data_IF_459483130055
#
_entry.id   IF_459483130055
#
_cell.length_a   1.000
_cell.length_b   1.000
_cell.length_c   1.000
_cell.angle_alpha   90.00
_cell.angle_beta   90.00
_cell.angle_gamma   90.00
#
_symmetry.space_group_name_H-M   'P 1'
#
loop_
_entity.id
_entity.type
_entity.pdbx_description
1 polymer ?
#
# COMPACT_ATOMS: atom_id res chain seq x y z
N UNK A 1 23.11 -14.15 -30.98
CA UNK A 1 24.69 -15.13 -31.19
C UNK A 1 25.42 -13.81 -32.36
N UNK A 2 26.39 -13.45 -32.08
CA UNK A 2 26.69 -12.66 -33.24
C UNK A 2 28.27 -13.18 -33.45
N UNK A 3 28.34 -14.08 -34.55
CA UNK A 3 29.66 -14.37 -34.70
C UNK A 3 30.18 -13.98 -35.63
N UNK A 4 31.59 -13.00 -34.88
CA UNK A 4 32.71 -12.64 -36.30
C UNK A 4 33.71 -13.93 -36.31
N UNK A 5 33.73 -14.59 -37.57
CA UNK A 5 34.92 -14.92 -37.70
C UNK A 5 35.06 -14.78 -39.36
N UNK A 6 36.59 -13.69 -39.23
CA UNK A 6 37.35 -13.91 -40.94
C UNK A 6 38.55 -14.44 -40.89
N UNK A 7 38.30 -15.72 -41.32
CA UNK A 7 39.82 -16.78 -40.93
C UNK A 7 40.75 -16.21 -42.09
N UNK A 8 41.65 -16.50 -42.00
CA UNK A 8 42.74 -16.00 -42.62
C UNK A 8 42.93 -17.07 -43.82
N UNK A 9 43.85 -16.60 -44.88
CA UNK A 9 43.57 -17.10 -46.17
C UNK A 9 44.54 -18.27 -45.74
N UNK A 10 43.88 -19.69 -46.43
CA UNK A 10 44.77 -21.09 -46.15
C UNK A 10 43.76 -21.97 -44.79
N UNK A 11 43.28 -21.32 -43.74
CA UNK A 11 42.47 -21.86 -42.55
C UNK A 11 41.21 -22.65 -43.03
N UNK A 12 40.53 -24.22 -43.07
CA UNK A 12 39.26 -24.61 -43.28
C UNK A 12 39.16 -24.36 -42.22
N UNK A 13 38.22 -23.43 -41.42
CA UNK A 13 37.33 -22.86 -40.46
C UNK A 13 36.82 -23.88 -39.66
N UNK A 14 37.85 -24.72 -38.79
CA UNK A 14 36.84 -25.42 -38.11
C UNK A 14 36.06 -24.76 -36.68
N UNK A 15 34.61 -25.42 -36.62
CA UNK A 15 33.96 -24.94 -35.46
C UNK A 15 34.77 -25.66 -34.21
N UNK A 16 34.68 -24.56 -33.10
CA UNK A 16 34.95 -24.88 -31.87
C UNK A 16 33.83 -24.47 -31.19
N UNK A 17 33.12 -26.11 -30.56
CA UNK A 17 32.46 -26.23 -30.08
C UNK A 17 32.67 -26.68 -28.78
N UNK A 18 32.30 -25.22 -27.44
CA UNK A 18 32.99 -25.52 -26.21
C UNK A 18 31.66 -25.65 -25.40
N UNK A 19 31.77 -26.44 -24.28
CA UNK A 19 30.73 -27.45 -23.82
C UNK A 19 31.10 -27.83 -22.60
N UNK A 20 30.07 -27.47 -21.46
CA UNK A 20 30.19 -27.70 -20.17
C UNK A 20 31.08 -26.91 -19.52
N UNK A 21 31.51 -25.79 -19.99
CA UNK A 21 32.42 -24.47 -19.17
C UNK A 21 31.35 -23.78 -17.67
N UNK A 22 31.95 -23.80 -17.38
CA UNK A 22 31.41 -23.03 -15.13
C UNK A 22 31.61 -21.99 -15.51
N UNK A 23 30.96 -20.96 -15.01
CA UNK A 23 31.09 -19.61 -15.00
C UNK A 23 32.91 -19.55 -14.44
N UNK A 24 32.96 -18.18 -14.91
CA UNK A 24 34.95 -18.19 -14.80
C UNK A 24 35.35 -18.04 -16.40
N UNK A 25 36.67 -17.70 -16.20
CA UNK A 25 37.76 -17.39 -17.06
C UNK A 25 38.39 -19.22 -17.46
N UNK A 26 38.78 -19.68 -18.43
CA UNK A 26 39.34 -20.53 -18.90
C UNK A 26 39.92 -20.15 -20.09
N UNK A 27 41.65 -20.37 -20.33
CA UNK A 27 42.11 -20.23 -21.51
C UNK A 27 42.20 -21.38 -22.13
N UNK A 28 41.83 -21.45 -23.59
CA UNK A 28 42.03 -23.07 -24.03
C UNK A 28 43.30 -22.08 -25.13
N UNK A 29 44.36 -23.38 -24.74
CA UNK A 29 46.08 -23.49 -25.77
C UNK A 29 45.85 -24.81 -26.34
N UNK A 30 46.70 -24.88 -27.54
CA UNK A 30 46.61 -25.69 -28.42
C UNK A 30 48.40 -25.15 -29.32
N UNK A 31 49.31 -26.00 -29.03
CA UNK A 31 49.79 -26.05 -30.17
C UNK A 31 49.84 -27.05 -31.47
N UNK A 32 50.30 -26.61 -32.61
CA UNK A 32 49.69 -27.28 -34.18
C UNK A 32 51.49 -28.01 -33.76
N UNK A 33 51.22 -29.37 -34.70
CA UNK A 33 52.07 -30.33 -34.92
C UNK A 33 52.84 -29.71 -35.73
N UNK A 34 52.47 -28.86 -36.63
CA UNK A 34 53.69 -28.40 -37.80
C UNK A 34 54.57 -27.04 -37.29
N UNK A 35 54.10 -26.71 -36.45
CA UNK A 35 54.64 -25.75 -35.79
C UNK A 35 54.06 -25.60 -34.39
N UNK A 36 55.35 -26.49 -33.78
CA UNK A 36 55.55 -26.47 -32.19
C UNK A 36 55.75 -25.11 -31.28
N UNK A 37 56.16 -24.13 -31.62
CA UNK A 37 56.64 -22.67 -31.41
C UNK A 37 55.29 -21.50 -31.84
N UNK A 38 54.47 -22.21 -32.29
CA UNK A 38 53.32 -21.33 -32.13
C UNK A 38 52.12 -21.84 -31.90
N UNK A 39 52.12 -21.19 -30.33
CA UNK A 39 50.74 -21.31 -29.61
C UNK A 39 49.73 -20.34 -29.72
N UNK A 40 48.42 -20.38 -30.09
CA UNK A 40 47.42 -19.74 -29.94
C UNK A 40 47.00 -20.47 -28.60
N UNK A 41 45.90 -19.36 -28.26
CA UNK A 41 45.40 -18.98 -27.19
C UNK A 41 44.08 -18.45 -27.22
N UNK A 42 42.93 -18.93 -26.87
CA UNK A 42 41.84 -18.60 -26.64
C UNK A 42 41.49 -18.39 -25.21
N UNK A 43 41.05 -17.05 -24.78
CA UNK A 43 40.24 -16.88 -23.71
C UNK A 43 39.44 -16.81 -23.84
N UNK A 44 37.97 -17.38 -22.82
CA UNK A 44 36.53 -18.16 -23.54
C UNK A 44 35.94 -16.99 -21.84
N UNK A 45 35.24 -16.57 -21.44
CA UNK A 45 34.62 -16.11 -20.18
C UNK A 45 33.52 -16.05 -20.02
N UNK A 46 32.65 -17.21 -19.16
CA UNK A 46 31.92 -17.23 -19.09
C UNK A 46 30.78 -16.63 -17.82
N UNK A 47 30.04 -15.92 -18.35
CA UNK A 47 29.21 -15.10 -17.45
C UNK A 47 28.40 -15.44 -16.99
N UNK A 48 27.32 -15.51 -15.58
CA UNK A 48 26.39 -15.40 -15.01
C UNK A 48 25.33 -14.40 -14.51
N UNK A 49 24.65 -14.01 -14.99
CA UNK A 49 23.70 -13.15 -13.93
C UNK A 49 22.54 -13.82 -13.63
N UNK A 50 22.00 -12.96 -11.82
CA UNK A 50 20.98 -14.06 -11.60
C UNK A 50 20.52 -12.83 -10.77
N UNK A 51 19.15 -13.07 -10.44
CA UNK A 51 18.33 -12.45 -9.18
C UNK A 51 18.37 -13.52 -7.73
N UNK A 52 19.09 -12.94 -6.49
CA UNK A 52 18.93 -13.54 -5.48
C UNK A 52 18.27 -13.03 -4.28
N UNK A 53 18.18 -13.65 -3.22
CA UNK A 53 17.53 -12.54 -2.47
C UNK A 53 18.89 -11.83 -1.13
N UNK A 54 18.50 -11.44 -0.34
CA UNK A 54 19.85 -10.62 0.26
C UNK A 54 20.99 -11.79 0.97
N UNK A 55 20.20 -13.02 1.17
CA UNK A 55 21.20 -13.83 1.35
C UNK A 55 21.85 -14.90 0.23
N UNK A 56 21.89 -14.60 -1.07
CA UNK A 56 22.46 -15.19 -1.93
C UNK A 56 21.81 -16.42 -2.80
N UNK A 57 20.35 -16.68 -2.38
CA UNK A 57 19.91 -17.71 -2.72
C UNK A 57 19.06 -17.24 -4.23
N UNK A 58 19.23 -18.12 -4.95
CA UNK A 58 18.19 -17.78 -6.21
C UNK A 58 16.88 -17.82 -6.08
N UNK A 59 16.25 -16.94 -6.93
CA UNK A 59 14.82 -16.87 -7.17
C UNK A 59 14.72 -17.86 -7.64
N UNK A 60 13.41 -18.79 -7.56
CA UNK A 60 12.73 -19.71 -8.44
C UNK A 60 11.83 -18.97 -9.37
N UNK A 61 12.01 -19.80 -10.25
CA UNK A 61 10.67 -19.40 -11.48
C UNK A 61 9.60 -19.32 -10.87
N UNK A 62 8.72 -18.48 -10.68
CA UNK A 62 7.33 -18.24 -10.24
C UNK A 62 7.42 -18.20 -8.91
N UNK A 63 7.93 -17.21 -7.90
CA UNK A 63 7.78 -16.92 -6.92
C UNK A 63 6.57 -15.97 -6.27
N UNK A 64 5.84 -16.68 -5.27
CA UNK A 64 4.55 -16.64 -4.88
C UNK A 64 5.05 -15.57 -3.22
N UNK A 65 4.24 -14.17 -3.14
CA UNK A 65 4.57 -13.63 -2.64
C UNK A 65 2.56 -13.14 -1.93
N UNK A 66 2.60 -12.19 -1.17
CA UNK A 66 1.49 -11.57 -0.66
C UNK A 66 2.04 -9.93 -0.85
N UNK A 67 0.88 -8.72 -0.71
CA UNK A 67 0.69 -7.42 -1.09
C UNK A 67 1.47 -7.38 0.00
N UNK A 68 2.12 -5.73 0.35
CA UNK A 68 2.75 -5.24 1.64
C UNK A 68 3.52 -6.29 2.28
N UNK A 69 4.21 -7.21 1.80
CA UNK A 69 5.40 -7.96 2.14
C UNK A 69 6.38 -7.20 1.49
N UNK A 70 7.53 -6.72 2.65
CA UNK A 70 8.89 -6.22 2.16
C UNK A 70 9.36 -7.06 0.99
N UNK A 71 10.10 -6.73 -0.14
CA UNK A 71 10.77 -7.41 -0.56
C UNK A 71 12.52 -7.27 -1.07
N UNK A 72 13.06 -6.88 -1.15
CA UNK A 72 14.52 -7.05 -0.98
C UNK A 72 15.43 -7.87 -2.44
N UNK A 73 16.07 -7.82 -2.74
CA UNK A 73 16.71 -8.66 -3.80
C UNK A 73 17.80 -7.90 -4.52
N UNK A 74 18.91 -8.88 -4.96
CA UNK A 74 20.22 -8.53 -5.37
C UNK A 74 20.33 -8.92 -6.43
N UNK A 75 21.09 -8.38 -7.05
CA UNK A 75 21.30 -8.74 -8.75
C UNK A 75 22.93 -9.09 -8.49
N UNK A 76 23.41 -10.70 -8.51
CA UNK A 76 24.23 -11.38 -8.64
C UNK A 76 25.20 -11.85 -9.82
N UNK A 77 25.99 -11.16 -10.07
CA UNK A 77 27.02 -11.45 -11.13
C UNK A 77 28.00 -12.98 -10.88
N UNK A 78 28.37 -13.64 -11.83
CA UNK A 78 29.82 -14.69 -11.13
C UNK A 78 30.40 -15.06 -12.52
N UNK A 79 31.83 -15.08 -12.49
CA UNK A 79 32.03 -14.58 -11.35
C UNK A 79 32.63 -12.83 -10.32
N UNK A 80 32.85 -13.14 -9.56
CA UNK A 80 32.47 -12.22 -8.65
C UNK A 80 33.82 -11.10 -8.65
N UNK A 81 34.23 -11.65 -9.02
CA UNK A 81 35.53 -9.99 -9.24
C UNK A 81 35.47 -9.61 -10.91
N UNK A 82 34.82 -9.69 -11.56
CA UNK A 82 34.02 -8.91 -12.78
C UNK A 82 33.45 -7.58 -12.10
N UNK A 83 34.00 -6.33 -12.73
CA UNK A 83 33.17 -5.13 -12.59
C UNK A 83 32.51 -4.75 -13.27
N UNK A 84 31.23 -4.57 -12.56
CA UNK A 84 30.00 -4.33 -13.00
C UNK A 84 30.11 -2.64 -13.32
N UNK A 85 29.96 -2.25 -14.38
CA UNK A 85 30.24 -0.90 -14.50
C UNK A 85 28.78 -0.09 -14.70
N UNK A 86 27.59 -1.06 -14.56
CA UNK A 86 26.22 -0.53 -14.41
C UNK A 86 25.22 -1.65 -14.04
N UNK A 87 24.16 -0.92 -13.27
CA UNK A 87 23.03 -1.96 -12.80
C UNK A 87 21.50 -1.41 -13.02
N UNK A 88 20.67 -2.18 -13.87
CA UNK A 88 19.19 -1.53 -14.03
C UNK A 88 18.44 -2.49 -12.98
N UNK A 89 17.32 -2.47 -12.72
CA UNK A 89 16.03 -3.22 -12.61
C UNK A 89 15.12 -2.54 -13.27
N UNK A 90 14.21 -4.03 -13.20
CA UNK A 90 12.95 -2.80 -14.17
C UNK A 90 11.59 -4.06 -12.75
N UNK A 91 11.16 -3.69 -12.53
CA UNK A 91 10.23 -4.06 -11.56
C UNK A 91 8.70 -3.72 -12.29
N UNK A 92 7.72 -5.11 -12.18
CA UNK A 92 6.31 -4.74 -12.64
C UNK A 92 5.56 -5.07 -11.68
N UNK A 93 4.40 -4.22 -11.95
CA UNK A 93 3.28 -4.57 -11.00
C UNK A 93 3.14 -3.01 -10.30
N UNK A 94 1.81 -2.95 -9.47
CA UNK A 94 1.61 -1.28 -8.52
C UNK A 94 2.84 -1.87 -7.42
N UNK A 95 3.70 -0.93 -7.12
CA UNK A 95 4.61 -1.12 -6.21
C UNK A 95 5.11 0.23 -5.87
N UNK A 96 5.62 -0.13 -4.59
CA UNK A 96 6.20 1.50 -3.93
C UNK A 96 7.41 1.69 -2.86
N UNK A 97 8.35 2.36 -2.63
CA UNK A 97 9.37 2.26 -1.71
C UNK A 97 9.41 1.68 -0.42
N UNK A 98 8.35 2.99 -0.17
CA UNK A 98 7.90 2.51 1.56
C UNK A 98 6.24 2.93 1.76
N UNK A 99 5.56 2.74 2.70
CA UNK A 99 4.73 3.51 3.40
C UNK A 99 4.39 3.36 4.71
N UNK A 100 4.36 4.83 4.96
CA UNK A 100 4.44 5.03 6.91
C UNK A 100 2.91 5.25 7.21
N UNK A 101 2.72 4.71 8.35
CA UNK A 101 1.27 4.78 9.09
C UNK A 101 2.11 5.34 10.44
N UNK A 102 1.52 6.18 11.15
CA UNK A 102 1.09 6.88 12.50
C UNK A 102 0.64 8.06 12.71
N UNK A 103 0.10 7.77 13.75
CA UNK A 103 -0.64 9.28 14.18
C UNK A 103 -0.46 10.51 13.93
N UNK A 104 0.16 10.85 13.37
CA UNK A 104 1.00 12.46 12.52
C UNK A 104 0.91 12.26 11.22
N UNK A 105 0.88 11.08 10.25
CA UNK A 105 0.76 11.08 9.37
C UNK A 105 0.36 9.67 8.51
N UNK A 106 -0.12 10.02 7.27
CA UNK A 106 0.26 8.22 6.34
C UNK A 106 0.84 8.89 5.14
N UNK A 107 2.03 8.35 5.18
CA UNK A 107 2.79 8.75 3.88
C UNK A 107 3.11 7.83 2.97
N UNK A 108 3.66 8.45 1.54
CA UNK A 108 4.05 7.21 0.46
C UNK A 108 5.42 7.35 0.10
N UNK A 109 6.43 7.10 -0.25
CA UNK A 109 7.54 7.07 -0.54
C UNK A 109 7.52 6.11 -2.39
N UNK A 110 7.33 6.70 -3.34
CA UNK A 110 7.32 6.18 -4.52
C UNK A 110 8.86 5.59 -5.11
N UNK A 111 8.62 4.66 -5.63
CA UNK A 111 9.72 3.66 -6.11
C UNK A 111 10.60 4.51 -7.36
N UNK A 112 11.36 5.48 -7.14
CA UNK A 112 11.77 5.80 -8.32
C UNK A 112 12.81 5.73 -8.74
N UNK A 113 13.26 5.82 -10.07
CA UNK A 113 13.93 5.39 -11.15
C UNK A 113 15.56 5.63 -10.42
N UNK A 114 15.85 6.32 -9.69
CA UNK A 114 17.25 6.25 -9.15
C UNK A 114 17.19 4.47 -7.84
N UNK A 115 15.77 4.30 -7.15
CA UNK A 115 16.00 3.34 -6.07
C UNK A 115 16.65 1.66 -7.32
N UNK A 116 16.57 2.16 -8.94
CA UNK A 116 17.00 0.71 -9.76
C UNK A 116 18.18 1.10 -10.53
N UNK A 117 19.02 1.50 -9.64
CA UNK A 117 20.78 1.53 -10.64
C UNK A 117 21.60 1.45 -9.59
N UNK A 118 20.70 0.55 -8.39
CA UNK A 118 22.09 -0.15 -8.00
C UNK A 118 21.92 -1.79 -7.55
N UNK A 119 23.39 -2.72 -7.19
CA UNK A 119 22.80 -4.17 -7.05
C UNK A 119 22.25 -4.77 -6.06
N UNK A 120 21.39 -3.86 -5.55
CA UNK A 120 19.94 -4.41 -4.48
C UNK A 120 19.01 -3.31 -4.90
N UNK A 121 18.04 -3.90 -4.61
CA UNK A 121 16.45 -3.53 -4.88
C UNK A 121 15.85 -3.92 -3.49
N UNK A 122 15.42 -2.43 -3.10
CA UNK A 122 13.47 -2.73 -1.63
C UNK A 122 12.62 -2.36 -2.44
N UNK A 123 11.34 -3.09 -2.19
CA UNK A 123 10.41 -2.26 -2.46
C UNK A 123 9.17 -3.14 -1.81
N UNK A 124 7.74 -2.67 -2.14
CA UNK A 124 6.37 -3.12 -1.84
C UNK A 124 5.58 -3.51 -2.86
N UNK A 125 5.28 -4.70 -3.32
CA UNK A 125 3.49 -4.70 -4.12
C UNK A 125 2.54 -4.48 -3.15
N UNK A 126 1.82 -3.39 -3.77
CA UNK A 126 0.69 -3.05 -3.07
C UNK A 126 -0.95 -3.25 -3.86
N UNK A 127 -0.73 -4.13 -5.15
CA UNK A 127 -1.52 -4.67 -5.39
C UNK A 127 -1.14 -6.23 -5.57
N UNK A 128 -2.12 -6.95 -5.91
CA UNK A 128 -2.31 -8.44 -6.72
C UNK A 128 -1.68 -8.70 -8.47
N UNK A 129 -1.87 -9.44 -8.50
CA UNK A 129 -1.02 -10.19 -9.95
C UNK A 129 -0.45 -10.89 -10.24
N UNK A 130 -0.55 -11.55 -11.71
CA UNK A 130 0.17 -13.29 -11.62
C UNK A 130 1.00 -12.58 -12.79
N UNK A 131 2.19 -13.40 -13.13
CA UNK A 131 3.01 -13.57 -13.90
C UNK A 131 3.87 -11.74 -13.76
N UNK A 132 3.76 -11.11 -12.69
CA UNK A 132 4.60 -9.83 -12.56
C UNK A 132 6.25 -9.79 -12.55
N UNK A 133 6.55 -9.51 -14.18
CA UNK A 133 7.83 -9.90 -14.13
C UNK A 133 8.84 -8.59 -13.81
N UNK A 134 10.09 -9.29 -12.81
CA UNK A 134 11.22 -8.63 -12.62
C UNK A 134 12.73 -9.01 -12.95
N UNK A 135 12.74 -7.97 -13.75
CA UNK A 135 14.76 -8.26 -14.55
C UNK A 135 15.27 -7.39 -13.63
N UNK A 136 16.71 -7.77 -14.17
CA UNK A 136 17.96 -7.32 -13.47
C UNK A 136 19.02 -7.07 -14.73
N UNK A 137 19.17 -6.26 -15.14
CA UNK A 137 20.77 -6.03 -15.90
C UNK A 137 21.42 -5.71 -15.19
N UNK A 138 23.10 -6.18 -15.71
CA UNK A 138 23.90 -5.83 -15.53
C UNK A 138 25.17 -5.32 -16.78
N UNK A 139 25.64 -4.31 -16.56
CA UNK A 139 26.98 -3.77 -17.75
C UNK A 139 28.47 -4.38 -17.25
N UNK A 140 28.96 -5.27 -18.10
CA UNK A 140 30.24 -6.22 -17.79
C UNK A 140 31.16 -5.59 -18.89
N UNK A 141 32.33 -4.78 -18.97
CA UNK A 141 32.62 -4.64 -20.26
C UNK A 141 31.95 -3.87 -21.47
N UNK A 142 31.10 -3.09 -20.91
CA UNK A 142 30.16 -2.20 -21.73
C UNK A 142 29.14 -3.21 -22.70
N UNK A 143 29.22 -4.48 -21.89
CA UNK A 143 27.91 -5.00 -22.57
C UNK A 143 26.87 -5.45 -21.46
N UNK A 144 25.52 -5.54 -21.98
CA UNK A 144 24.24 -5.92 -20.84
C UNK A 144 24.27 -7.71 -21.05
N UNK A 145 24.20 -8.25 -19.46
CA UNK A 145 23.22 -9.16 -19.25
C UNK A 145 22.57 -9.16 -18.54
N UNK A 146 21.48 -9.96 -18.21
CA UNK A 146 20.44 -9.91 -17.75
C UNK A 146 19.60 -11.46 -17.17
N UNK A 147 19.03 -10.74 -16.15
CA UNK A 147 18.06 -12.32 -15.46
C UNK A 147 16.93 -11.61 -15.49
N UNK A 148 15.98 -12.67 -15.45
CA UNK A 148 14.32 -12.20 -15.35
C UNK A 148 13.60 -13.23 -14.75
N UNK A 149 12.67 -13.04 -13.60
CA UNK A 149 12.06 -14.13 -12.58
C UNK A 149 10.88 -13.66 -13.06
N UNK A 150 9.61 -14.21 -13.30
CA UNK A 150 8.24 -14.19 -12.79
C UNK A 150 7.54 -14.31 -11.03
N UNK A 151 6.91 -13.20 -11.02
CA UNK A 151 6.28 -13.59 -9.14
C UNK A 151 4.63 -13.42 -9.44
N UNK A 152 4.13 -14.21 -8.65
CA UNK A 152 3.03 -13.88 -8.16
C UNK A 152 2.48 -13.58 -7.01
N UNK A 153 1.74 -12.18 -7.27
CA UNK A 153 1.30 -11.44 -5.66
C UNK A 153 0.03 -11.86 -5.26
N UNK A 154 0.16 -12.83 -4.87
CA UNK A 154 -1.70 -13.33 -4.34
C UNK A 154 -2.32 -12.47 -3.48
N UNK A 155 -3.23 -11.57 -3.95
CA UNK A 155 -3.75 -10.17 -3.07
C UNK A 155 -5.21 -11.41 -2.23
N UNK A 156 -5.00 -10.86 -1.53
CA UNK A 156 -6.75 -11.46 -0.54
C UNK A 156 -7.93 -10.95 -0.93
N UNK A 157 -8.57 -12.14 -1.07
CA UNK A 157 -10.15 -11.45 -1.85
C UNK A 157 -11.02 -10.99 -0.63
N UNK A 158 -12.08 -9.86 -0.48
CA UNK A 158 -12.53 -9.71 0.35
C UNK A 158 -13.39 -8.44 -0.26
N UNK A 159 -14.97 -8.77 0.79
CA UNK A 159 -16.17 -7.89 0.65
C UNK A 159 -16.22 -7.19 1.81
N UNK A 160 -16.90 -6.14 1.44
CA UNK A 160 -16.87 -4.88 2.88
C UNK A 160 -18.39 -4.36 2.19
N UNK A 161 -19.34 -4.39 3.51
CA UNK A 161 -20.85 -4.81 3.30
C UNK A 161 -21.32 -3.09 4.38
N UNK A 162 -22.10 -2.24 4.25
CA UNK A 162 -22.36 -0.84 5.25
C UNK A 162 -24.09 -1.51 5.36
N UNK A 163 -24.52 -1.20 6.59
CA UNK A 163 -25.51 -0.78 6.73
C UNK A 163 -26.19 0.31 7.79
N UNK A 164 -27.03 1.37 7.55
CA UNK A 164 -27.13 1.98 8.30
C UNK A 164 -27.88 2.48 8.94
N UNK A 165 -27.92 3.05 9.79
CA UNK A 165 -29.21 3.24 11.23
C UNK A 165 -30.72 3.20 10.88
N UNK A 166 -31.70 2.67 11.02
CA UNK A 166 -32.96 2.63 10.41
C UNK A 166 -33.66 3.35 11.08
N UNK A 167 -33.02 4.38 11.76
CA UNK A 167 -34.27 5.60 12.97
C UNK A 167 -34.69 6.22 11.77
N UNK A 168 -35.89 6.92 11.74
CA UNK A 168 -36.53 7.75 10.96
C UNK A 168 -37.02 8.92 11.89
N UNK A 169 -36.44 9.77 12.06
CA UNK A 169 -35.19 10.64 11.09
C UNK A 169 -33.98 9.96 11.37
N UNK A 170 -32.88 9.85 10.51
CA UNK A 170 -31.38 9.12 11.02
C UNK A 170 -30.57 9.93 11.81
N UNK A 171 -30.93 11.23 11.95
CA UNK A 171 -30.09 12.51 12.33
C UNK A 171 -30.99 12.75 13.67
N UNK A 172 -30.95 12.99 15.04
CA UNK A 172 -31.55 13.46 15.97
C UNK A 172 -30.92 14.11 17.37
N UNK A 173 -31.83 14.75 17.94
CA UNK A 173 -31.30 15.89 19.11
C UNK A 173 -31.93 14.28 20.79
N UNK A 174 -30.26 13.55 20.85
CA UNK A 174 -31.30 12.58 21.57
C UNK A 174 -29.33 12.62 23.23
N UNK A 175 -30.55 12.07 24.14
CA UNK A 175 -29.34 12.13 25.46
C UNK A 175 -27.87 13.22 25.81
N UNK A 176 -28.88 14.94 24.95
CA UNK A 176 -27.94 16.04 24.76
C UNK A 176 -26.50 16.07 23.82
N UNK A 177 -27.03 15.44 22.70
CA UNK A 177 -26.04 15.31 21.24
C UNK A 177 -27.33 15.28 20.27
N UNK A 178 -26.41 15.97 19.17
CA UNK A 178 -26.89 15.60 17.61
C UNK A 178 -25.92 14.98 17.13
N UNK A 179 -27.00 13.60 16.67
CA UNK A 179 -25.75 12.55 16.38
C UNK A 179 -26.79 11.60 15.04
N UNK A 180 -25.63 10.95 14.88
CA UNK A 180 -26.14 9.90 13.58
C UNK A 180 -26.33 8.95 13.93
N UNK A 181 -27.95 8.18 14.14
CA UNK A 181 -28.36 6.96 14.94
C UNK A 181 -28.21 7.41 15.95
N UNK A 182 -28.00 6.18 17.13
CA UNK A 182 -28.23 6.24 18.84
C UNK A 182 -27.19 5.15 19.15
N UNK A 183 -26.11 5.78 20.47
CA UNK A 183 -25.69 4.60 21.02
C UNK A 183 -26.53 3.32 21.47
N UNK A 184 -27.64 3.02 21.25
CA UNK A 184 -28.59 2.06 21.63
C UNK A 184 -28.13 0.98 20.67
N UNK A 185 -28.52 -0.43 20.98
CA UNK A 185 -28.03 -1.78 20.22
C UNK A 185 -28.90 -1.76 19.34
N UNK A 186 -28.06 -1.85 17.55
CA UNK A 186 -28.90 -1.88 16.28
C UNK A 186 -29.10 -0.55 15.80
N UNK A 187 -29.12 0.98 16.44
CA UNK A 187 -29.49 2.11 16.39
C UNK A 187 -28.42 2.70 16.01
N UNK A 188 -27.11 2.16 15.59
CA UNK A 188 -25.83 3.00 15.85
C UNK A 188 -25.95 3.85 13.84
N UNK A 189 -25.31 5.18 13.99
CA UNK A 189 -25.46 5.31 12.55
C UNK A 189 -25.10 4.68 11.59
N UNK A 190 -23.50 4.30 11.32
CA UNK A 190 -23.50 2.85 10.61
C UNK A 190 -22.55 1.97 10.70
N UNK A 191 -22.89 1.03 10.74
CA UNK A 191 -22.14 -0.56 10.84
C UNK A 191 -21.61 -1.11 9.26
N UNK A 192 -20.24 -1.61 9.99
CA UNK A 192 -19.23 -2.01 8.43
C UNK A 192 -19.28 -3.39 8.79
N UNK A 193 -19.23 -4.40 7.55
CA UNK A 193 -18.41 -5.79 7.68
C UNK A 193 -18.09 -6.06 6.45
N UNK A 194 -17.06 -6.51 6.89
CA UNK A 194 -15.77 -7.11 6.26
C UNK A 194 -15.22 -8.25 6.11
N UNK A 195 -15.80 -9.07 5.12
CA UNK A 195 -15.36 -10.44 5.09
C UNK A 195 -13.65 -10.55 4.07
N UNK A 196 -12.75 -11.18 4.59
CA UNK A 196 -11.50 -11.44 4.01
C UNK A 196 -11.10 -13.15 3.63
N UNK A 197 -11.12 -13.53 2.62
CA UNK A 197 -10.32 -14.87 2.52
C UNK A 197 -8.77 -14.32 1.91
N UNK A 198 -7.96 -15.21 2.79
CA UNK A 198 -6.69 -15.11 2.83
C UNK A 198 -5.91 -15.56 1.85
N UNK A 199 -4.73 -16.21 0.82
CA UNK A 199 -4.43 -17.22 -0.01
C UNK A 199 -3.67 -18.09 1.40
N UNK A 200 -3.09 -19.42 1.19
CA UNK A 200 -2.57 -19.86 1.47
C UNK A 200 -1.17 -19.73 2.49
N UNK A 201 -0.12 -18.48 1.67
CA UNK A 201 0.73 -18.18 1.83
C UNK A 201 0.54 -16.30 2.56
N UNK A 202 -1.04 -16.20 3.11
CA UNK A 202 -1.36 -14.89 3.28
C UNK A 202 -1.65 -14.65 4.76
N UNK A 203 -0.86 -15.39 5.45
CA UNK A 203 -1.37 -15.00 7.37
C UNK A 203 -1.24 -13.62 7.53
N UNK A 204 -1.62 -13.06 8.39
CA UNK A 204 -1.80 -11.32 8.49
C UNK A 204 -2.27 -11.16 9.49
N UNK A 205 -2.96 -9.66 9.26
CA UNK A 205 -4.26 -9.08 10.05
C UNK A 205 -4.74 -8.07 8.87
N UNK A 206 -6.25 -8.09 9.34
CA UNK A 206 -6.63 -7.24 8.76
C UNK A 206 -7.04 -6.07 9.65
N UNK A 207 -7.68 -4.89 9.60
CA UNK A 207 -8.62 -3.36 10.18
C UNK A 207 -9.04 -3.18 9.56
N UNK A 208 -9.90 -1.70 9.60
CA UNK A 208 -10.71 -0.86 9.31
C UNK A 208 -9.56 0.56 9.86
N UNK A 209 -9.20 1.35 9.15
CA UNK A 209 -8.88 3.03 8.77
C UNK A 209 -9.81 3.65 8.20
N UNK A 210 -9.90 4.57 8.81
CA UNK A 210 -11.04 6.03 8.79
C UNK A 210 -10.16 7.16 8.81
N UNK A 211 -10.36 7.80 7.34
CA UNK A 211 -10.21 9.39 7.25
C UNK A 211 -11.47 10.20 7.19
N UNK A 212 -11.19 11.67 7.91
CA UNK A 212 -12.57 12.44 7.43
C UNK A 212 -12.03 13.47 7.11
N UNK A 213 -13.17 14.14 6.50
CA UNK A 213 -13.48 15.71 6.06
C UNK A 213 -14.30 16.27 6.96
N UNK A 214 -13.59 17.31 7.95
CA UNK A 214 -14.34 17.99 8.66
C UNK A 214 -15.37 19.01 8.72
N UNK A 215 -16.56 18.83 8.40
CA UNK A 215 -17.12 20.32 8.92
C UNK A 215 -18.06 20.63 9.67
N UNK A 216 -17.90 21.20 10.58
CA UNK A 216 -18.63 21.56 12.12
C UNK A 216 -18.36 23.35 12.42
N UNK A 217 -20.04 23.49 12.75
CA UNK A 217 -20.10 25.10 13.22
C UNK A 217 -20.50 24.58 14.62
N UNK A 218 -20.83 25.78 15.42
CA UNK A 218 -21.18 25.99 16.81
C UNK A 218 -21.20 27.33 16.95
N UNK A 219 -22.47 27.52 17.37
CA UNK A 219 -22.79 28.89 17.70
C UNK A 219 -22.96 29.12 19.16
N UNK A 220 -22.02 30.40 19.70
CA UNK A 220 -22.04 30.47 21.15
C UNK A 220 -23.68 31.37 21.73
N UNK A 221 -23.65 31.15 23.02
CA UNK A 221 -24.97 31.40 23.75
C UNK A 221 -24.19 32.99 23.95
N UNK A 222 -23.67 33.77 23.87
CA UNK A 222 -23.37 35.25 23.95
C UNK A 222 -23.76 36.41 23.51
N UNK A 223 -23.40 37.22 23.61
CA UNK A 223 -24.52 38.70 23.17
C UNK A 223 -23.82 38.78 21.90
N UNK A 224 -22.86 38.28 20.88
CA UNK A 224 -22.22 37.91 19.72
C UNK A 224 -22.56 37.17 18.83
N UNK A 225 -23.61 36.50 19.29
CA UNK A 225 -23.53 35.02 18.83
C UNK A 225 -22.57 34.90 18.01
N UNK A 226 -21.22 34.52 18.98
CA UNK A 226 -19.94 33.96 18.24
C UNK A 226 -20.02 32.67 16.92
N UNK A 227 -19.60 32.53 16.00
CA UNK A 227 -19.82 31.65 15.49
C UNK A 227 -17.96 30.95 15.52
N UNK A 228 -18.15 29.71 16.02
CA UNK A 228 -16.79 28.76 15.94
C UNK A 228 -17.00 27.43 14.75
N UNK A 229 -15.51 27.42 14.09
CA UNK A 229 -15.60 26.62 13.08
C UNK A 229 -14.73 25.68 13.37
N UNK A 230 -14.61 24.04 12.95
CA UNK A 230 -14.05 22.86 13.21
C UNK A 230 -14.06 22.16 11.29
N UNK A 231 -12.76 23.21 10.90
CA UNK A 231 -12.46 22.32 9.41
C UNK A 231 -11.64 21.83 9.06
N UNK A 232 -11.32 21.14 8.19
CA UNK A 232 -9.67 19.80 7.13
C UNK A 232 -9.97 21.43 6.44
N UNK A 233 -10.58 22.08 6.00
CA UNK A 233 -10.44 22.57 4.47
C UNK A 233 -10.28 21.90 4.21
N UNK A 234 -11.06 20.89 3.75
CA UNK A 234 -11.56 20.23 2.24
C UNK A 234 -10.84 18.75 2.63
N UNK A 235 -9.51 18.93 3.20
CA UNK A 235 -8.02 17.58 3.55
C UNK A 235 -9.15 16.88 4.32
N UNK A 236 -8.76 15.70 3.73
CA UNK A 236 -8.78 14.32 4.64
C UNK A 236 -7.73 13.85 5.65
N UNK A 237 -8.39 14.02 6.95
CA UNK A 237 -7.30 13.87 8.11
C UNK A 237 -7.41 12.46 9.25
N UNK A 238 -6.82 12.03 9.90
CA UNK A 238 -7.15 10.20 10.03
C UNK A 238 -8.49 10.99 11.32
N UNK A 239 -8.85 9.58 10.83
CA UNK A 239 -10.57 9.85 12.47
C UNK A 239 -9.43 8.49 12.97
N UNK A 240 -9.04 8.81 14.01
CA UNK A 240 -9.09 7.98 15.58
C UNK A 240 -8.32 8.72 16.43
N UNK A 241 -8.98 8.20 17.78
CA UNK A 241 -9.01 8.77 19.39
C UNK A 241 -8.23 7.56 19.64
N UNK A 242 -7.50 6.47 19.43
CA UNK A 242 -6.71 5.40 19.74
C UNK A 242 -5.42 5.85 19.76
N UNK A 243 -4.55 4.90 20.06
CA UNK A 243 -2.96 4.95 20.18
C UNK A 243 -2.78 4.45 18.83
N UNK A 244 -3.32 3.98 18.00
CA UNK A 244 -2.86 3.61 16.66
C UNK A 244 -3.25 4.34 15.80
N UNK A 245 -3.13 4.08 14.34
CA UNK A 245 -3.79 4.93 13.09
C UNK A 245 -5.00 4.03 13.05
N UNK A 246 -5.83 2.65 13.36
CA UNK A 246 -6.44 1.76 12.55
C UNK A 246 -7.73 2.32 14.18
N UNK A 247 -9.00 2.34 13.16
CA UNK A 247 -10.44 2.48 13.37
C UNK A 247 -10.64 1.96 14.73
N UNK A 248 -10.92 2.51 15.67
CA UNK A 248 -11.34 1.68 17.07
C UNK A 248 -9.68 0.90 18.07
N UNK A 249 -8.79 1.45 17.18
CA UNK A 249 -7.61 0.82 17.95
C UNK A 249 -7.49 -0.77 17.88
N UNK A 250 -7.94 -1.56 17.16
CA UNK A 250 -8.04 -3.18 16.61
C UNK A 250 -7.82 -3.78 15.50
N UNK A 251 -7.43 -5.15 15.44
CA UNK A 251 -7.15 -5.79 14.08
C UNK A 251 -7.58 -7.30 14.54
N UNK A 252 -7.76 -7.64 13.20
CA UNK A 252 -8.05 -8.85 13.48
C UNK A 252 -6.92 -9.85 12.47
N UNK A 253 -6.49 -11.32 13.36
CA UNK A 253 -5.66 -12.09 12.94
C UNK A 253 -6.56 -12.64 11.97
N UNK A 254 -5.74 -13.10 10.70
CA UNK A 254 -5.86 -14.07 9.53
C UNK A 254 -4.97 -14.96 9.06
N UNK A 255 -5.56 -16.38 9.65
CA UNK A 255 -4.35 -17.23 8.86
C UNK A 255 -4.04 -17.81 7.43
N UNK A 256 -3.72 -18.16 6.86
CA UNK A 256 -2.79 -18.29 5.83
C UNK A 256 -4.04 -19.85 5.40
N UNK A 257 -4.74 -19.12 3.95
CA UNK A 257 -6.12 -20.04 3.68
C UNK A 257 -7.48 -19.96 4.17
N UNK A 258 -7.02 -18.99 5.06
CA UNK A 258 -8.31 -18.77 6.44
C UNK A 258 -9.29 -17.71 5.49
N UNK A 259 -10.79 -17.25 5.98
CA UNK A 259 -11.28 -16.64 5.99
C UNK A 259 -11.73 -15.88 7.38
N UNK A 260 -11.85 -14.47 6.97
CA UNK A 260 -12.11 -13.85 8.92
C UNK A 260 -13.15 -12.81 8.56
N UNK A 261 -13.56 -12.55 9.48
CA UNK A 261 -14.68 -11.61 9.73
C UNK A 261 -14.30 -10.42 10.69
N UNK A 262 -14.20 -8.96 10.20
CA UNK A 262 -13.75 -7.68 11.13
C UNK A 262 -15.05 -6.67 10.99
N UNK A 263 -15.91 -6.73 11.73
CA UNK A 263 -17.07 -5.20 11.88
C UNK A 263 -16.77 -4.04 12.62
N UNK A 264 -16.86 -3.20 12.33
CA UNK A 264 -17.18 -1.92 13.50
C UNK A 264 -18.17 -1.22 13.48
N UNK A 265 -19.17 -0.51 14.23
CA UNK A 265 -19.82 0.71 13.84
C UNK A 265 -19.14 1.74 14.08
N UNK A 266 -19.79 3.31 13.91
CA UNK A 266 -19.81 4.42 13.82
C UNK A 266 -21.10 5.10 14.31
N UNK A 267 -21.09 5.84 15.30
CA UNK A 267 -22.27 7.41 15.63
C UNK A 267 -21.65 8.87 15.99
N UNK A 268 -21.09 9.01 14.84
CA UNK A 268 -20.74 10.09 14.49
C UNK A 268 -21.54 11.40 15.63
N UNK A 269 -21.29 12.43 16.25
CA UNK A 269 -21.93 13.55 16.79
C UNK A 269 -21.55 14.40 17.56
N UNK A 270 -21.99 15.41 17.82
CA UNK A 270 -22.10 16.81 18.38
C UNK A 270 -22.69 17.20 20.05
N UNK A 271 -22.15 17.39 21.10
CA UNK A 271 -22.47 17.65 21.94
C UNK A 271 -23.22 19.02 21.95
N UNK A 272 -24.29 18.96 22.70
CA UNK A 272 -25.49 19.85 22.84
C UNK A 272 -25.33 20.64 24.23
N UNK A 273 -24.35 21.35 24.43
CA UNK A 273 -24.00 21.85 26.01
C UNK A 273 -25.02 23.25 26.18
N UNK A 274 -24.79 23.99 27.20
CA UNK A 274 -26.01 25.04 27.47
C UNK A 274 -25.08 26.33 26.97
N UNK A 275 -23.82 25.94 26.59
CA UNK A 275 -23.04 27.55 26.32
C UNK A 275 -23.55 27.61 24.79
N UNK A 276 -23.94 26.86 23.98
CA UNK A 276 -24.06 26.84 22.49
C UNK A 276 -25.71 26.91 22.28
N UNK A 277 -26.17 28.09 21.38
CA UNK A 277 -27.19 28.25 20.36
C UNK A 277 -27.35 27.49 19.22
N UNK A 278 -26.36 27.46 18.75
CA UNK A 278 -26.43 26.55 17.03
C UNK A 278 -25.33 25.36 17.00
N UNK A 279 -25.88 24.00 16.75
CA UNK A 279 -24.64 23.10 16.30
C UNK A 279 -24.99 22.50 14.68
N UNK A 280 -24.02 22.42 14.24
CA UNK A 280 -23.73 21.68 12.64
C UNK A 280 -22.71 21.04 12.04
N UNK A 281 -23.12 20.06 11.53
CA UNK A 281 -21.99 18.98 11.32
C UNK A 281 -22.30 18.68 9.72
N UNK A 282 -21.38 18.35 8.84
CA UNK A 282 -21.22 18.09 7.60
C UNK A 282 -19.98 17.18 7.34
N UNK A 283 -19.66 15.88 7.73
CA UNK A 283 -18.17 15.14 7.73
C UNK A 283 -18.65 14.37 6.34
N UNK A 284 -17.33 14.30 5.59
CA UNK A 284 -17.15 13.29 4.62
C UNK A 284 -16.24 12.44 5.05
N UNK A 285 -16.48 11.03 4.88
CA UNK A 285 -15.68 9.77 5.29
C UNK A 285 -14.63 9.00 4.37
N UNK A 286 -13.78 8.56 4.08
CA UNK A 286 -13.37 7.71 3.52
C UNK A 286 -12.70 6.72 4.33
N UNK A 287 -13.06 4.90 4.43
CA UNK A 287 -12.94 3.93 5.25
C UNK A 287 -12.16 2.86 4.32
N UNK A 288 -11.29 2.42 5.00
CA UNK A 288 -10.57 1.51 4.21
C UNK A 288 -10.43 0.26 5.11
N UNK A 289 -10.91 -1.15 4.17
CA UNK A 289 -10.51 -2.22 4.84
C UNK A 289 -9.09 -2.28 4.17
N UNK A 290 -7.83 -2.88 5.38
CA UNK A 290 -6.77 -3.00 5.26
C UNK A 290 -6.41 -3.78 5.71
N UNK A 291 -5.32 -4.22 4.95
CA UNK A 291 -4.43 -6.02 5.32
C UNK A 291 -2.82 -6.14 5.66
N UNK A 292 -2.49 -6.29 6.59
CA UNK A 292 -1.17 -6.35 6.71
C UNK A 292 -0.32 -8.00 6.53
N UNK A 293 0.55 -8.17 5.63
CA UNK A 293 0.81 -10.03 6.16
C UNK A 293 1.46 -10.18 6.82
N UNK A 294 1.68 -10.98 7.58
CA UNK A 294 2.79 -11.79 8.52
C UNK A 294 4.03 -11.07 7.85
N UNK A 295 5.32 -10.97 8.88
CA UNK A 295 6.15 -10.73 8.29
C UNK A 295 6.88 -9.56 9.50
N UNK A 296 8.45 -9.55 9.14
CA UNK A 296 8.68 -8.20 9.81
C UNK A 296 8.86 -7.08 8.81
N UNK A 297 8.82 -5.70 8.98
CA UNK A 297 8.45 -4.63 8.13
C UNK A 297 7.25 -4.83 7.04
N UNK A 298 6.69 -5.51 7.33
CA UNK A 298 5.47 -5.69 6.34
C UNK A 298 4.75 -4.53 6.69
N UNK A 299 4.11 -4.16 5.59
CA UNK A 299 3.23 -2.52 5.46
C UNK A 299 1.65 -3.54 5.24
N UNK A 300 0.62 -1.80 5.94
CA UNK A 300 -0.57 -1.93 5.65
C UNK A 300 -1.10 -1.73 4.19
N UNK A 301 -1.76 -2.71 3.23
CA UNK A 301 -2.02 -2.47 1.87
C UNK A 301 -3.80 -2.08 1.85
N UNK A 302 -4.45 -1.54 1.05
CA UNK A 302 -5.90 -1.69 1.42
C UNK A 302 -6.63 -2.59 0.31
N UNK A 303 -7.14 -3.04 0.35
CA UNK A 303 -8.14 -3.94 0.20
C UNK A 303 -9.63 -3.07 -0.84
N UNK A 304 -10.33 -2.61 0.64
CA UNK A 304 -11.73 -2.01 -0.29
C UNK A 304 -11.98 -0.70 0.21
N UNK A 305 -12.01 0.17 -0.51
CA UNK A 305 -12.63 1.38 0.26
C UNK A 305 -14.01 2.20 0.14
N UNK A 306 -14.41 2.46 1.10
CA UNK A 306 -15.97 2.94 1.33
C UNK A 306 -16.33 3.99 1.55
N UNK A 307 -16.44 5.21 0.50
CA UNK A 307 -16.74 6.16 1.13
C UNK A 307 -18.38 7.03 1.71
N UNK A 308 -18.55 7.84 2.98
CA UNK A 308 -19.61 7.66 3.36
C UNK A 308 -20.21 9.07 3.69
N UNK A 309 -21.43 10.00 4.23
CA UNK A 309 -21.15 11.34 4.84
C UNK A 309 -22.51 11.38 5.73
N UNK A 310 -22.46 12.21 6.91
CA UNK A 310 -23.75 12.70 7.49
C UNK A 310 -23.69 14.27 7.71
N UNK A 311 -24.75 14.90 7.44
CA UNK A 311 -25.03 16.46 7.65
C UNK A 311 -26.22 16.53 8.79
N UNK A 312 -26.32 17.66 9.17
CA UNK A 312 -27.26 18.05 9.93
C UNK A 312 -27.25 19.10 10.82
N UNK A 313 -27.98 19.62 11.66
CA UNK A 313 -27.76 21.01 12.44
C UNK A 313 -29.00 20.97 13.42
N UNK A 314 -28.57 21.35 14.78
CA UNK A 314 -29.48 21.58 15.72
C UNK A 314 -29.56 22.49 16.27
N UNK A 315 -30.46 23.86 16.75
CA UNK A 315 -30.96 25.26 17.10
C UNK A 315 -31.11 25.01 18.43
N UNK A 316 -31.23 25.75 19.71
CA UNK A 316 -31.83 26.31 20.37
C UNK A 316 -33.56 27.03 20.13
N UNK A 317 -34.52 26.54 20.62
CA UNK A 317 -35.67 26.90 20.32
C UNK A 317 -36.34 28.21 21.31
N UNK A 318 -37.28 28.81 21.22
CA UNK A 318 -37.64 30.25 22.23
C UNK A 318 -38.11 29.44 23.71
N UNK A 319 -37.93 28.07 23.65
CA UNK A 319 -38.03 27.49 24.99
C UNK A 319 -36.60 27.18 25.89
N UNK A 320 -35.39 27.18 25.12
CA UNK A 320 -34.07 27.26 25.61
C UNK A 320 -34.01 25.41 24.76
N UNK A 321 -35.07 24.57 24.30
CA UNK A 321 -34.92 23.01 24.26
C UNK A 321 -33.94 23.01 22.89
N UNK A 322 -33.06 22.29 22.71
CA UNK A 322 -32.83 21.88 21.28
C UNK A 322 -33.83 21.12 20.41
N UNK A 323 -33.79 21.43 19.36
CA UNK A 323 -34.60 21.21 18.04
C UNK A 323 -33.55 20.55 16.57
N UNK A 324 -33.82 20.07 16.30
CA UNK A 324 -33.34 20.09 14.59
C UNK A 324 -33.85 20.85 14.23
N UNK A 325 -33.14 21.18 13.11
CA UNK A 325 -33.48 22.03 11.96
C UNK A 325 -33.39 20.92 10.44
N UNK A 326 -34.35 21.77 9.40
CA UNK A 326 -34.68 20.87 8.68
C UNK A 326 -33.49 20.87 7.73
N UNK A 327 -33.60 19.67 7.19
CA UNK A 327 -31.70 19.49 5.58
C UNK A 327 -31.06 18.97 5.88
N UNK A 328 -31.46 17.34 7.09
CA UNK A 328 -30.67 17.00 7.36
C UNK A 328 -29.63 15.51 6.17
N UNK A 329 -29.05 14.63 6.24
CA UNK A 329 -28.63 14.19 4.82
C UNK A 329 -28.23 13.15 5.96
N UNK A 330 -27.81 11.89 5.10
CA UNK A 330 -26.76 11.10 5.45
C UNK A 330 -26.27 9.99 4.55
N UNK A 331 -25.88 9.08 3.93
CA UNK A 331 -25.25 8.01 3.51
C UNK A 331 -26.55 6.93 3.71
N UNK A 332 -26.82 6.26 2.29
CA UNK A 332 -27.74 5.18 2.84
C UNK A 332 -27.25 3.86 2.48
N UNK A 333 -27.04 2.90 3.12
CA UNK A 333 -26.10 1.60 2.68
C UNK A 333 -25.24 1.72 2.08
N UNK A 334 -24.24 2.98 2.15
CA UNK A 334 -23.32 3.07 1.03
C UNK A 334 -22.30 1.95 0.40
N UNK A 335 -22.16 1.47 -0.98
CA UNK A 335 -21.65 0.35 -0.90
C UNK A 335 -19.64 0.74 -1.05
N UNK A 336 -18.92 -0.70 -1.14
CA UNK A 336 -17.49 -0.50 -0.97
C UNK A 336 -17.12 -1.17 -2.65
N UNK A 337 -16.24 -0.40 -2.92
CA UNK A 337 -14.87 -0.72 -4.40
C UNK A 337 -13.64 -1.09 -3.60
N UNK A 338 -13.32 -1.96 -4.51
CA UNK A 338 -12.22 -2.60 -4.41
C UNK A 338 -10.91 -1.08 -5.07
N UNK A 339 -9.73 -1.63 -4.06
CA UNK A 339 -9.17 -0.24 -3.62
C UNK A 339 -7.84 -0.49 -3.55
N UNK A 340 -6.96 0.01 -4.21
CA UNK A 340 -5.80 -0.06 -3.90
C UNK A 340 -4.90 0.84 -3.56
N UNK A 341 -5.41 2.18 -3.53
CA UNK A 341 -5.24 3.69 -3.50
C UNK A 341 -4.60 3.79 -1.82
N UNK A 342 -3.79 3.43 -1.32
CA UNK A 342 -3.38 3.71 0.56
C UNK A 342 -3.64 5.40 0.97
N UNK A 343 -3.95 4.71 2.59
CA UNK A 343 -4.59 6.42 2.53
C UNK A 343 -3.43 7.36 2.90
N UNK A 344 -3.37 8.88 2.87
CA UNK A 344 -2.96 9.54 3.10
C UNK A 344 -3.46 10.67 3.99
N UNK A 345 -3.04 11.26 5.53
CA UNK A 345 -3.59 12.82 5.99
C UNK A 345 -1.71 12.48 6.40
N UNK A 346 -2.40 14.35 6.76
CA UNK A 346 -1.12 15.11 7.42
C UNK A 346 -1.41 15.09 8.65
N UNK A 347 -2.42 14.54 9.86
CA UNK A 347 -2.59 14.72 11.30
C UNK A 347 -3.51 13.89 11.40
N UNK A 348 -4.04 14.22 12.63
CA UNK A 348 -5.45 13.52 13.42
C UNK A 348 -6.28 14.91 13.33
N UNK A 349 -7.81 14.37 12.89
CA UNK A 349 -8.87 14.93 12.82
C UNK A 349 -8.76 15.85 14.58
N UNK A 350 -8.94 15.20 14.88
CA UNK A 350 -8.64 15.57 16.51
C UNK A 350 -7.89 16.86 16.65
N UNK A 351 -6.48 16.94 16.51
CA UNK A 351 -5.82 18.09 16.48
C UNK A 351 -6.07 19.26 15.74
N UNK A 352 -6.91 19.45 14.97
CA UNK A 352 -7.95 20.64 14.44
C UNK A 352 -8.25 21.43 15.36
N UNK A 353 -7.77 22.01 15.80
CA UNK A 353 -8.32 23.60 16.48
C UNK A 353 -10.18 23.82 15.55
N UNK A 354 -10.60 25.12 16.64
CA UNK A 354 -12.15 25.54 16.48
C UNK A 354 -11.31 26.68 16.49
N UNK A 355 -11.71 27.63 15.27
CA UNK A 355 -11.46 29.34 15.19
C UNK A 355 -12.74 29.84 14.84
N UNK A 356 -12.74 31.17 15.26
CA UNK A 356 -13.67 31.69 15.13
C UNK A 356 -14.27 32.01 13.94
N UNK A 357 -15.00 32.42 13.06
CA UNK A 357 -15.46 32.64 11.68
C UNK A 357 -15.38 34.49 11.67
N UNK A 358 -14.96 34.65 10.95
CA UNK A 358 -14.43 36.67 10.78
C UNK A 358 -16.10 37.39 10.34
#
# INVERSE_FOLDING_TARGET
>A
MTQFVTPFHGFNGTNLYVEGISPGTTTLSWSYSGQPNCIDNIQVSVIKVEITNLDGVPLAQNVRTVPGRKIALKGKVTPSNLEVSGHQWTIGGNRIKNYTQSLNEGSKIALEVSDLTDDTVTFYWIDGGENIGVAYEASIHGLPFAAAVNCDVERPDAALTSVTTPLNPPISVRFGYMRYGSSAPNEQGIRWDAEVSAPDIGAGQIAFLQLVNVYRTRTLKDLSNTVEVWTSNGQYYLDTIGSTPLYGDDATTIGGGATQVHSKTDTPGSPLSTIYQRRSAADEFQLYLMYRPSGVDSIWVTLRRLDWFWSGAAVRDGNDEWIMESGQASSQNPGSVNSVALPLWPGRAQDIEWIVED
#
